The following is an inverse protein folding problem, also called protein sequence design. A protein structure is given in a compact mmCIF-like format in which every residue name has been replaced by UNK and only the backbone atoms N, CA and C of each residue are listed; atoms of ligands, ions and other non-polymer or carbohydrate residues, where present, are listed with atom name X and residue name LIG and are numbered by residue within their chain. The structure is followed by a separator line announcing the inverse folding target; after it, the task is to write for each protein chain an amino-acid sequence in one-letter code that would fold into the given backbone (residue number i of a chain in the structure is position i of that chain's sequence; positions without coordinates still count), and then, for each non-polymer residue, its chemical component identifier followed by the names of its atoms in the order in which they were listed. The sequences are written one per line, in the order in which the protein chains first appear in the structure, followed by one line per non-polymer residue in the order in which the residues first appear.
data_IF_359928439363
#
_entry.id   IF_359928439363
#
_cell.length_a   1.000
_cell.length_b   1.000
_cell.length_c   1.000
_cell.angle_alpha   90.00
_cell.angle_beta   90.00
_cell.angle_gamma   90.00
#
_symmetry.space_group_name_H-M   'P 1'
#
loop_
_entity.id
_entity.type
_entity.pdbx_description
1 polymer ?
#
# COMPACT_ATOMS: atom_id res chain seq x y z
N UNK A 1 -2.03 2.60 19.24
CA UNK A 1 -3.29 2.40 18.34
C UNK A 1 -3.07 1.47 17.37
N UNK A 2 -3.76 0.67 17.63
CA UNK A 2 -3.64 -0.51 15.86
C UNK A 2 -5.04 0.57 15.35
N UNK A 3 -4.42 1.04 14.08
CA UNK A 3 -5.31 1.37 13.04
C UNK A 3 -5.36 0.21 12.49
N UNK A 4 -7.06 -0.10 11.71
CA UNK A 4 -7.47 -1.05 11.11
C UNK A 4 -6.85 -1.44 10.05
N UNK A 5 -6.01 -2.77 10.29
CA UNK A 5 -4.85 -2.98 9.07
C UNK A 5 -5.44 -2.99 7.33
N UNK A 6 -5.38 -2.29 6.67
CA UNK A 6 -6.22 -2.51 5.78
C UNK A 6 -4.81 -2.82 4.65
N UNK A 7 -5.23 -2.80 2.95
CA UNK A 7 -4.48 -3.12 2.12
C UNK A 7 -4.43 -2.00 0.68
N UNK A 8 -3.72 -2.05 0.11
CA UNK A 8 -3.50 -1.71 -0.88
C UNK A 8 -2.50 -2.16 -2.00
N UNK A 9 -2.76 -1.80 -3.44
CA UNK A 9 -2.12 -2.39 -4.27
C UNK A 9 -0.97 -1.17 -4.59
N UNK A 10 -0.07 -1.18 -4.91
CA UNK A 10 1.28 -0.25 -4.73
C UNK A 10 1.37 -0.27 -6.18
N UNK A 11 2.46 0.98 -6.88
CA UNK A 11 2.52 1.22 -8.20
C UNK A 11 3.11 -0.13 -9.37
N UNK A 12 3.75 -0.88 -8.56
CA UNK A 12 4.46 -2.31 -8.98
C UNK A 12 3.64 -3.28 -9.26
N UNK A 13 1.91 -3.12 -8.98
CA UNK A 13 1.54 -4.33 -8.50
C UNK A 13 1.40 -4.88 -7.58
N UNK A 14 2.17 -4.78 -6.65
CA UNK A 14 2.36 -5.67 -4.99
C UNK A 14 0.80 -5.23 -3.80
N UNK A 15 0.33 -6.26 -3.47
CA UNK A 15 -0.70 -6.08 -2.45
C UNK A 15 0.11 -5.82 -1.12
N UNK A 16 0.14 -4.78 -0.30
CA UNK A 16 1.27 -3.86 1.07
C UNK A 16 -0.02 -3.94 1.60
N UNK A 17 0.39 -4.10 2.97
CA UNK A 17 -0.70 -3.57 4.31
C UNK A 17 0.01 -1.91 4.48
N UNK A 18 -1.53 -1.65 4.91
CA UNK A 18 -1.14 -0.12 5.59
C UNK A 18 -0.72 0.24 6.48
N UNK A 19 -0.57 -0.68 7.48
CA UNK A 19 0.23 -0.78 8.64
C UNK A 19 1.89 -1.55 8.81
N UNK A 20 2.23 -2.09 7.02
CA UNK A 20 3.79 -1.96 7.28
C UNK A 20 3.68 -1.98 5.57
N UNK A 21 3.80 -0.66 5.07
CA UNK A 21 4.25 -0.53 3.55
C UNK A 21 5.45 -0.59 2.66
N UNK A 22 6.28 -0.84 4.05
CA UNK A 22 8.09 -0.82 3.63
C UNK A 22 8.44 0.44 3.04
N UNK A 23 10.00 0.03 2.87
CA UNK A 23 10.32 1.41 2.10
C UNK A 23 10.43 2.52 2.46
N UNK A 24 10.36 2.19 4.36
CA UNK A 24 10.81 3.81 4.76
C UNK A 24 9.38 4.49 4.66
N UNK A 25 7.97 4.04 3.94
CA UNK A 25 7.19 5.46 4.05
C UNK A 25 6.41 4.85 4.90
N UNK A 26 5.38 5.60 4.79
CA UNK A 26 3.81 5.74 5.46
C UNK A 26 2.83 5.59 4.94
N UNK A 27 1.52 5.22 5.71
CA UNK A 27 0.26 5.25 4.83
C UNK A 27 -0.88 6.17 5.59
N UNK A 28 -1.68 6.91 5.17
CA UNK A 28 -2.48 7.64 5.65
C UNK A 28 -3.70 6.97 5.07
N UNK A 29 -4.98 6.28 6.09
CA UNK A 29 -6.06 5.95 4.98
C UNK A 29 -7.25 6.74 5.50
N UNK A 30 -8.09 7.21 4.62
CA UNK A 30 -9.32 7.37 4.24
C UNK A 30 -10.39 6.10 3.92
N UNK A 31 -11.03 5.53 5.16
CA UNK A 31 -11.98 4.13 4.68
C UNK A 31 -13.07 4.76 4.03
N UNK A 32 -13.97 5.84 4.07
CA UNK A 32 -14.85 6.85 3.87
C UNK A 32 -14.64 6.87 2.12
N UNK A 33 -13.58 6.98 1.89
CA UNK A 33 -13.23 7.51 0.60
C UNK A 33 -12.90 6.27 -0.10
N UNK A 34 -12.59 5.07 0.80
CA UNK A 34 -11.64 4.10 0.45
C UNK A 34 -10.73 4.47 -0.18
N UNK A 35 -9.76 5.62 0.34
CA UNK A 35 -8.06 5.99 -0.03
C UNK A 35 -7.17 5.64 0.65
N UNK A 36 -5.73 5.73 -0.08
CA UNK A 36 -4.33 5.27 0.74
C UNK A 36 -3.74 6.51 0.06
N UNK A 37 -3.28 7.21 1.10
CA UNK A 37 -2.00 8.13 0.76
C UNK A 37 -0.64 7.63 1.29
N UNK A 38 0.33 7.31 0.31
CA UNK A 38 1.43 6.98 0.83
C UNK A 38 2.30 7.84 0.79
N UNK A 39 3.16 8.13 1.88
CA UNK A 39 3.92 9.39 1.97
C UNK A 39 5.41 8.70 2.85
N UNK A 40 6.23 9.80 2.52
CA UNK A 40 7.51 9.63 2.75
C UNK A 40 7.34 10.05 4.66
N UNK A 41 8.37 9.78 5.35
CA UNK A 41 8.38 10.03 7.05
C UNK A 41 8.31 11.32 7.29
N UNK A 42 8.68 12.45 5.82
CA UNK A 42 8.35 14.19 6.33
C UNK A 42 7.44 14.26 5.48
N UNK A 43 6.25 13.34 5.47
CA UNK A 43 5.02 13.89 4.77
C UNK A 43 4.87 14.18 3.68
N UNK A 44 5.65 13.96 3.02
CA UNK A 44 5.69 14.62 1.25
C UNK A 44 4.74 13.28 0.53
N UNK A 45 3.68 13.28 -0.14
CA UNK A 45 2.52 12.24 -0.77
C UNK A 45 3.62 11.49 -1.95
N UNK A 46 4.03 10.80 -1.66
CA UNK A 46 4.86 9.85 -3.35
C UNK A 46 3.57 8.95 -4.23
N UNK A 47 2.10 8.38 -3.64
CA UNK A 47 1.64 7.67 -4.04
C UNK A 47 0.48 7.65 -3.52
N UNK A 48 -0.45 7.53 -4.40
CA UNK A 48 -2.10 7.12 -3.85
C UNK A 48 -2.25 5.63 -4.55
N UNK A 49 -3.17 5.38 -3.40
CA UNK A 49 -3.99 3.73 -3.90
C UNK A 49 -5.55 3.69 -3.33
N UNK A 50 -6.20 2.35 -3.76
CA UNK A 50 -7.49 2.40 -3.40
C UNK A 50 -7.18 1.60 -1.92
N UNK A 51 -7.94 1.73 -0.91
CA UNK A 51 -8.30 1.08 0.40
C UNK A 51 -8.69 0.03 -0.14
N UNK A 52 -8.25 -1.36 0.32
CA UNK A 52 -9.27 -2.15 0.76
C UNK A 52 -8.95 -2.85 2.51
N UNK A 53 -10.29 -3.30 2.78
CA UNK A 53 -10.15 -3.53 3.54
C UNK A 53 -9.53 -5.20 4.45
N UNK A 54 -9.85 -5.49 3.76
CA UNK A 54 -9.51 -7.36 3.12
C UNK A 54 -8.45 -7.98 2.48
N UNK A 55 -7.48 -9.20 1.98
CA UNK A 55 -7.68 -9.54 0.65
C UNK A 55 -8.72 -9.79 -0.04
N UNK A 56 -9.48 -10.33 0.63
CA UNK A 56 -10.86 -10.76 -0.02
C UNK A 56 -11.35 -9.58 -0.77
N UNK A 57 -11.33 -8.97 0.14
CA UNK A 57 -12.20 -7.65 -0.84
C UNK A 57 -11.33 -7.16 -2.33
N UNK A 58 -9.92 -7.42 -2.30
CA UNK A 58 -8.95 -6.91 -3.41
C UNK A 58 -9.46 -8.22 -4.40
N UNK A 59 -9.63 -9.49 -3.75
CA UNK A 59 -9.57 -10.17 -4.74
C UNK A 59 -11.15 -10.55 -5.57
N UNK A 60 -12.21 -9.91 -4.75
CA UNK A 60 -13.64 -9.48 -5.37
C UNK A 60 -13.76 -8.19 -6.10
N UNK A 61 -12.34 -7.47 -6.21
CA UNK A 61 -12.29 -6.36 -7.33
C UNK A 61 -11.40 -6.98 -8.50
N UNK A 62 -11.37 -8.20 -8.70
CA UNK A 62 -10.78 -9.01 -9.73
C UNK A 62 -9.48 -8.62 -9.82
N UNK A 63 -8.79 -8.02 -8.76
CA UNK A 63 -7.44 -7.78 -8.51
C UNK A 63 -6.62 -9.20 -8.15
N UNK A 64 -5.70 -9.59 -8.89
CA UNK A 64 -4.83 -10.10 -8.83
C UNK A 64 -3.31 -9.47 -8.59
N UNK A 65 -3.08 -9.88 -7.43
CA UNK A 65 -1.63 -8.98 -7.09
C UNK A 65 -0.99 -9.79 -5.78
N UNK A 66 0.25 -9.86 -5.16
CA UNK A 66 1.15 -10.78 -4.69
C UNK A 66 1.01 -10.03 -3.21
N UNK A 67 1.05 -10.88 -1.98
CA UNK A 67 1.27 -9.87 -0.56
C UNK A 67 2.43 -10.06 -0.72
N UNK A 68 3.32 -9.37 -0.77
CA UNK A 68 4.65 -8.57 -0.06
C UNK A 68 4.81 -8.20 1.43
N UNK A 69 5.81 -8.70 2.40
CA UNK A 69 6.45 -7.63 3.30
C UNK A 69 6.92 -6.36 3.27
N UNK A 70 6.59 -5.84 4.19
CA UNK A 70 7.19 -4.60 4.29
C UNK A 70 8.80 -4.34 3.94
N UNK A 71 9.63 -5.69 4.13
CA UNK A 71 11.56 -5.71 3.73
C UNK A 71 11.09 -5.80 2.64
N UNK A 72 9.81 -6.05 1.69
CA UNK A 72 10.03 -6.21 -0.06
C UNK A 72 10.69 -4.77 -0.62
N UNK A 73 11.48 -4.39 -1.27
CA UNK A 73 11.62 -2.78 -1.87
C UNK A 73 10.63 -2.59 -2.72
N UNK A 74 10.59 -1.16 -2.78
CA UNK A 74 9.96 -0.11 -3.42
C UNK A 74 10.59 0.04 -4.99
N UNK A 75 9.53 -0.18 -5.76
CA UNK A 75 10.58 -0.46 -7.29
C UNK A 75 11.16 -1.44 -7.76
N UNK A 76 11.62 -1.63 -8.71
CA UNK A 76 12.32 -2.65 -9.23
C UNK A 76 13.79 -1.54 -9.74
N UNK A 77 15.09 -2.62 -9.38
CA UNK A 77 16.37 -2.28 -9.98
C UNK A 77 15.90 -1.58 -11.21
N UNK A 78 15.81 -1.60 -12.39
CA UNK A 78 15.64 -0.64 -13.30
C UNK A 78 15.15 0.63 -13.21
N UNK A 79 14.01 1.07 -12.36
CA UNK A 79 14.21 2.55 -11.57
C UNK A 79 15.26 3.17 -11.90
N UNK A 80 15.98 2.58 -11.38
CA UNK A 80 17.45 3.43 -11.10
C UNK A 80 17.54 3.53 -9.83
N UNK A 81 16.83 3.10 -8.67
CA UNK A 81 17.00 3.13 -7.05
C UNK A 81 18.14 2.68 -6.84
#
# INVERSE_FOLDING_TARGET
MSEPTGFFVDWDGNLRSTADPGGGYLCETDTVARYVAITTKTGTLVHEATYFKSIDAVEKAGIKAPLVPGSHPWGKKEDGF
#
